data_IF_604869410695
#
_entry.id   IF_604869410695
#
_cell.length_a   1.000
_cell.length_b   1.000
_cell.length_c   1.000
_cell.angle_alpha   90.00
_cell.angle_beta   90.00
_cell.angle_gamma   90.00
#
_symmetry.space_group_name_H-M   'P 1'
#
loop_
_entity.id
_entity.type
_entity.pdbx_description
1 polymer ?
#
# COMPACT_ATOMS: atom_id res chain seq x y z
N UNK A 1 10.99 10.08 32.54
CA UNK A 1 10.68 10.62 31.04
C UNK A 1 11.07 9.73 30.05
N UNK A 2 10.22 9.66 29.12
CA UNK A 2 10.83 8.89 27.76
C UNK A 2 12.06 9.46 26.80
N UNK A 3 12.88 8.28 26.31
CA UNK A 3 13.53 9.27 25.39
C UNK A 3 13.36 9.70 24.08
N UNK A 4 13.98 10.81 23.74
CA UNK A 4 13.24 11.21 22.97
C UNK A 4 13.43 10.27 21.45
N UNK A 5 13.74 9.99 21.52
CA UNK A 5 14.06 8.73 20.07
C UNK A 5 12.48 7.92 20.39
N UNK A 6 12.35 7.46 20.96
CA UNK A 6 10.75 6.84 21.37
C UNK A 6 9.83 7.90 21.59
N UNK A 7 10.02 8.89 22.06
CA UNK A 7 8.96 10.07 21.24
C UNK A 7 8.76 10.76 19.54
N UNK A 8 9.83 10.28 18.82
CA UNK A 8 9.37 10.27 17.43
C UNK A 8 8.98 9.14 16.84
N UNK A 9 9.49 8.10 17.62
CA UNK A 9 8.48 7.35 16.92
C UNK A 9 7.21 7.02 17.28
N UNK A 10 6.55 7.71 18.79
CA UNK A 10 5.18 7.75 18.89
C UNK A 10 4.59 9.03 18.06
N UNK A 11 5.33 9.58 17.13
CA UNK A 11 4.41 10.37 16.66
C UNK A 11 4.69 9.95 15.21
N UNK A 12 5.70 9.43 14.57
CA UNK A 12 5.51 8.87 13.56
C UNK A 12 4.59 8.01 13.58
N UNK A 13 4.38 6.97 14.17
CA UNK A 13 3.16 6.23 14.31
C UNK A 13 1.90 6.40 14.40
N UNK A 14 1.40 8.14 15.18
CA UNK A 14 0.54 8.49 15.51
C UNK A 14 -0.05 9.42 14.12
N UNK A 15 1.14 9.36 13.18
CA UNK A 15 0.58 10.60 11.88
C UNK A 15 -1.28 10.16 11.23
N UNK A 16 -0.84 8.57 11.14
CA UNK A 16 -1.77 8.09 10.44
C UNK A 16 -3.47 8.07 11.84
N UNK A 17 -4.11 8.62 10.58
CA UNK A 17 -5.55 8.81 11.62
C UNK A 17 -6.04 6.62 11.85
N UNK A 18 -6.96 6.87 13.15
CA UNK A 18 -7.25 5.45 13.48
C UNK A 18 -7.79 4.72 12.23
N UNK A 19 -8.71 5.16 11.67
CA UNK A 19 -9.65 4.63 10.33
C UNK A 19 -8.93 4.37 8.96
N UNK A 20 -7.44 4.57 9.02
CA UNK A 20 -6.36 4.32 7.92
C UNK A 20 -5.77 2.70 8.39
N UNK A 21 -5.73 2.98 9.53
CA UNK A 21 -4.52 1.77 9.96
C UNK A 21 -4.50 0.53 9.74
N UNK A 22 -6.28 0.41 9.72
CA UNK A 22 -7.25 -1.28 9.46
C UNK A 22 -6.48 -1.62 7.93
N UNK A 23 -7.14 -0.30 6.83
CA UNK A 23 -6.64 -0.47 5.13
C UNK A 23 -5.26 -0.94 5.45
N UNK A 24 -4.14 0.13 6.28
CA UNK A 24 -2.96 -0.24 6.29
C UNK A 24 -2.13 -1.29 6.60
N UNK A 25 -3.29 -1.98 7.42
CA UNK A 25 -2.81 -3.08 8.30
C UNK A 25 -2.53 -4.08 6.92
N UNK A 26 -3.60 -4.23 6.01
CA UNK A 26 -4.12 -5.58 5.08
C UNK A 26 -3.21 -4.96 3.65
N UNK A 27 -2.65 -3.78 3.95
CA UNK A 27 -1.93 -3.80 2.63
C UNK A 27 0.03 -4.30 3.24
N UNK A 28 -0.03 -4.17 4.80
CA UNK A 28 0.98 -3.90 5.28
C UNK A 28 1.37 -5.67 4.65
N UNK A 29 0.76 -6.64 5.45
CA UNK A 29 0.32 -7.61 5.31
C UNK A 29 0.24 -8.54 3.82
N UNK A 30 -0.67 -7.88 3.08
CA UNK A 30 -0.24 -8.69 1.49
C UNK A 30 0.95 -8.23 0.65
N UNK A 31 1.65 -7.16 1.51
CA UNK A 31 3.03 -6.91 1.01
C UNK A 31 4.69 -7.92 1.27
N UNK A 32 4.36 -7.54 2.76
CA UNK A 32 4.94 -9.02 3.64
C UNK A 32 4.86 -10.27 3.00
N UNK A 33 3.27 -11.01 3.12
CA UNK A 33 3.42 -12.23 2.08
C UNK A 33 4.17 -12.20 0.57
N UNK A 34 4.13 -11.29 0.21
CA UNK A 34 4.54 -10.78 -1.26
C UNK A 34 6.13 -11.31 -1.12
N UNK A 35 6.80 -10.40 -0.11
CA UNK A 35 8.05 -10.19 -0.13
C UNK A 35 8.83 -12.06 0.36
N UNK A 36 7.60 -12.21 1.15
CA UNK A 36 8.18 -13.56 1.77
C UNK A 36 8.13 -14.78 0.44
N UNK A 37 7.20 -15.04 -0.02
CA UNK A 37 7.53 -15.75 -1.37
C UNK A 37 8.29 -15.06 -2.42
N UNK A 38 8.96 -14.05 -2.35
CA UNK A 38 10.21 -13.40 -3.83
C UNK A 38 11.27 -13.91 -2.70
N UNK A 39 11.16 -14.16 -1.49
CA UNK A 39 12.73 -14.03 -1.25
C UNK A 39 13.47 -12.42 -0.78
N UNK A 40 12.29 -11.72 -0.91
CA UNK A 40 12.92 -10.22 -0.58
C UNK A 40 13.00 -9.63 1.01
N UNK A 41 13.77 -9.00 0.73
CA UNK A 41 13.86 -8.16 2.24
C UNK A 41 12.16 -6.59 2.32
N UNK A 42 11.33 -6.61 3.09
CA UNK A 42 10.15 -5.52 3.20
C UNK A 42 10.65 -4.16 3.39
N UNK A 43 11.83 -4.19 3.63
CA UNK A 43 12.34 -2.40 3.81
C UNK A 43 13.84 -2.90 3.70
N UNK A 44 14.37 -1.82 3.06
CA UNK A 44 14.02 -0.86 2.03
C UNK A 44 13.11 -0.97 1.06
N UNK A 45 11.98 -0.78 0.27
CA UNK A 45 11.32 -1.20 -0.89
C UNK A 45 12.23 -0.83 -1.96
N UNK A 46 12.71 -1.79 -2.55
CA UNK A 46 13.23 -0.79 -4.52
C UNK A 46 12.41 -0.63 -5.20
N UNK A 47 12.59 -0.17 -6.25
CA UNK A 47 11.71 0.26 -7.53
C UNK A 47 11.01 -1.12 -7.94
N UNK A 48 12.10 -2.13 -8.64
CA UNK A 48 11.55 -2.93 -9.07
C UNK A 48 11.12 -3.55 -8.36
N UNK A 49 10.69 -3.87 -7.00
CA UNK A 49 10.31 -4.63 -6.20
C UNK A 49 8.47 -4.15 -5.80
N UNK A 50 8.62 -2.28 -5.62
CA UNK A 50 7.20 -2.04 -5.59
C UNK A 50 6.40 -2.16 -7.15
N UNK A 51 7.27 -1.89 -8.23
CA UNK A 51 6.61 -2.26 -9.93
C UNK A 51 6.13 -3.81 -9.53
N UNK A 52 6.68 -4.85 -8.95
CA UNK A 52 6.31 -6.43 -9.55
C UNK A 52 4.95 -6.35 -8.45
N UNK A 53 4.96 -5.39 -7.25
CA UNK A 53 3.57 -5.85 -5.94
C UNK A 53 2.73 -4.97 -6.90
N UNK A 54 2.64 -4.23 -7.39
CA UNK A 54 1.72 -3.44 -8.21
C UNK A 54 1.35 -4.50 -9.17
N UNK A 55 2.08 -5.14 -10.34
CA UNK A 55 1.66 -5.76 -10.99
C UNK A 55 0.93 -7.09 -10.41
N UNK A 56 1.89 -7.69 -9.08
CA UNK A 56 0.79 -8.73 -8.43
C UNK A 56 -0.76 -8.23 -7.75
N UNK A 57 -0.72 -7.48 -7.45
CA UNK A 57 -2.05 -6.69 -6.93
C UNK A 57 -3.30 -6.33 -8.34
N UNK A 58 -2.62 -5.91 -9.52
CA UNK A 58 -3.50 -5.85 -11.11
C UNK A 58 -3.81 -7.14 -11.31
N UNK A 59 -2.85 -8.32 -11.05
CA UNK A 59 -3.21 -9.64 -11.30
C UNK A 59 -4.64 -10.12 -10.07
N UNK A 60 -4.06 -9.93 -9.50
CA UNK A 60 -5.42 -10.40 -8.24
C UNK A 60 -6.61 -9.45 -8.27
N UNK A 61 -6.53 -8.31 -9.10
CA UNK A 61 -7.93 -7.57 -9.28
C UNK A 61 -8.14 -6.47 -8.66
N UNK A 62 -7.20 -6.52 -7.77
CA UNK A 62 -7.01 -4.61 -6.97
C UNK A 62 -7.04 -4.03 -7.93
N UNK A 63 -7.85 -2.81 -7.49
CA UNK A 63 -8.38 -1.89 -8.41
C UNK A 63 -6.73 -0.30 -7.71
N UNK A 64 -6.62 0.54 -9.09
CA UNK A 64 -6.02 1.60 -8.18
C UNK A 64 -6.03 2.10 -7.40
N UNK A 65 -7.57 2.43 -6.93
CA UNK A 65 -7.61 3.14 -5.58
C UNK A 65 -7.06 2.03 -3.96
N UNK A 66 -7.27 0.93 -4.63
CA UNK A 66 -6.43 -0.20 -3.44
C UNK A 66 -5.36 -0.11 -3.71
N UNK A 67 -4.35 0.10 -4.37
CA UNK A 67 -3.38 -0.26 -4.53
C UNK A 67 -2.55 0.86 -3.97
N UNK A 68 -2.65 2.10 -4.14
CA UNK A 68 -2.69 3.42 -3.63
C UNK A 68 -2.75 3.12 -1.93
N UNK A 69 -3.71 2.76 -1.75
CA UNK A 69 -3.81 2.95 0.19
C UNK A 69 -2.74 1.47 0.52
N UNK A 70 -2.38 0.49 -0.68
CA UNK A 70 -1.42 -0.40 -0.09
C UNK A 70 -0.76 0.23 -0.05
N UNK A 71 0.03 1.43 -0.83
CA UNK A 71 1.27 1.50 -0.96
C UNK A 71 1.36 2.48 0.26
N UNK A 72 0.20 3.42 0.31
CA UNK A 72 0.36 4.11 0.96
C UNK A 72 0.89 3.46 3.30
N UNK A 73 0.07 2.31 2.71
CA UNK A 73 0.29 1.92 4.44
C UNK A 73 2.25 1.07 4.67
N UNK A 74 2.52 0.50 2.96
CA UNK A 74 3.74 0.35 3.38
C UNK A 74 4.58 1.21 3.16
N UNK A 75 4.37 2.34 2.81
CA UNK A 75 5.06 4.04 2.89
C UNK A 75 5.27 4.07 4.18
N UNK A 76 4.62 4.40 4.74
CA UNK A 76 4.40 4.41 6.35
C UNK A 76 4.87 3.86 7.13
N UNK A 77 5.02 2.42 6.32
CA UNK A 77 5.56 1.55 7.39
C UNK A 77 7.43 1.88 7.09
N UNK A 78 8.03 2.09 6.14
CA UNK A 78 9.14 2.52 6.07
C UNK A 78 9.70 3.52 7.27
N UNK A 79 8.59 4.76 6.96
CA UNK A 79 8.55 6.00 8.07
C UNK A 79 8.78 5.43 9.73
N UNK A 80 7.74 4.46 9.85
CA UNK A 80 8.24 3.67 11.16
C UNK A 80 9.54 3.08 11.62
N UNK A 81 10.17 2.37 10.50
CA UNK A 81 11.40 1.92 10.69
C UNK A 81 12.86 2.80 10.09
N UNK A 82 12.25 4.13 9.96
CA UNK A 82 13.34 4.73 9.69
C UNK A 82 14.34 4.28 8.28
N UNK A 83 13.22 3.73 7.24
CA UNK A 83 14.12 3.18 5.98
C UNK A 83 13.50 4.25 4.78
N UNK A 84 14.51 4.26 3.61
CA UNK A 84 14.49 4.85 2.70
C UNK A 84 13.39 4.82 2.16
N UNK A 85 12.33 5.77 1.58
CA UNK A 85 10.99 5.97 0.94
C UNK A 85 11.31 6.49 -0.71
N UNK A 86 12.90 6.27 -0.80
CA UNK A 86 12.88 7.18 -2.48
C UNK A 86 11.89 6.83 -3.28
N UNK A 87 11.69 4.94 -3.09
CA UNK A 87 11.65 4.11 -4.29
C UNK A 87 9.89 4.43 -4.72
N UNK A 88 9.27 5.08 -3.17
CA UNK A 88 7.54 5.41 -3.12
C UNK A 88 7.33 6.65 -4.63
N UNK A 89 8.64 7.33 -4.51
CA UNK A 89 8.37 8.63 -5.57
C UNK A 89 9.06 8.27 -7.00
N UNK A 90 9.44 7.29 -7.48
CA UNK A 90 9.73 6.94 -8.40
C UNK A 90 8.87 7.39 -9.68
N UNK A 91 9.08 7.63 -10.83
CA UNK A 91 8.28 8.10 -12.49
C UNK A 91 7.48 7.00 -12.80
N UNK A 92 8.66 5.91 -12.83
CA UNK A 92 8.20 4.48 -13.27
C UNK A 92 7.34 3.60 -12.56
N UNK A 93 6.83 4.58 -10.73
CA UNK A 93 5.76 3.88 -9.97
C UNK A 93 4.59 4.24 -10.58
N UNK A 94 4.75 5.72 -10.50
CA UNK A 94 3.86 6.59 -11.02
C UNK A 94 2.82 6.10 -12.23
N UNK A 95 3.82 5.75 -13.43
CA UNK A 95 2.98 5.55 -14.65
C UNK A 95 2.63 3.59 -14.38
N UNK A 96 3.38 3.14 -13.52
CA UNK A 96 2.78 2.01 -13.41
C UNK A 96 1.16 2.17 -13.22
N UNK A 97 0.94 3.12 -11.59
CA UNK A 97 -0.36 3.64 -11.31
C UNK A 97 -1.39 3.98 -12.38
N UNK A 98 -0.60 5.13 -13.39
CA UNK A 98 -1.30 5.49 -14.11
C UNK A 98 -2.22 4.21 -15.22
N UNK A 99 -1.09 3.57 -15.54
CA UNK A 99 -1.29 2.47 -16.31
C UNK A 99 -2.59 1.65 -15.71
N UNK A 100 -2.58 1.14 -14.30
CA UNK A 100 -3.56 0.35 -13.80
C UNK A 100 -4.43 1.09 -13.42
N UNK A 101 -4.84 2.18 -13.63
CA UNK A 101 -5.76 3.20 -13.63
C UNK A 101 -6.74 3.07 -14.92
N UNK A 102 -6.18 2.95 -16.71
CA UNK A 102 -6.49 2.67 -17.50
C UNK A 102 -6.85 1.18 -18.11
N UNK A 103 -6.35 0.72 -17.69
CA UNK A 103 -5.62 -0.88 -18.07
C UNK A 103 -6.76 -2.07 -17.09
N UNK A 104 -6.27 -1.44 -15.84
CA UNK A 104 -6.90 -2.05 -14.94
C UNK A 104 -8.13 -2.73 -14.20
N UNK A 105 -8.20 -3.04 -13.31
CA UNK A 105 -10.08 -3.60 -12.75
C UNK A 105 -10.16 -2.06 -12.03
N UNK A 106 -11.96 -1.41 -12.23
CA UNK A 106 -12.12 -0.71 -12.21
C UNK A 106 -12.65 -0.33 -10.58
N UNK A 107 -12.65 0.06 -9.80
CA UNK A 107 -13.68 0.31 -8.37
C UNK A 107 -15.29 -0.20 -8.93
N UNK A 108 -16.14 -0.81 -8.21
CA UNK A 108 -17.07 -1.27 -8.65
C UNK A 108 -18.05 -0.34 -7.83
N UNK A 109 -18.79 0.75 -8.36
CA UNK A 109 -19.85 1.56 -7.54
C UNK A 109 -20.46 0.93 -7.03
N UNK A 110 -21.08 1.43 -5.87
CA UNK A 110 -21.82 1.01 -4.33
C UNK A 110 -22.73 0.18 -5.12
N UNK A 111 -23.19 -0.91 -4.92
CA UNK A 111 -23.96 -1.12 -5.17
C UNK A 111 -25.50 -0.69 -4.81
N UNK A 112 -26.49 -0.48 -5.38
CA UNK A 112 -27.92 -0.16 -5.10
C UNK A 112 -28.23 -1.24 -3.95
N UNK A 113 -28.64 -1.33 -3.04
CA UNK A 113 -28.78 -2.28 -2.21
C UNK A 113 -30.18 -3.39 -3.00
N UNK A 114 -30.03 -3.37 -3.78
CA UNK A 114 -30.62 -4.25 -4.35
C UNK A 114 -30.39 -5.05 -5.13
N UNK A 115 -30.29 -4.46 -4.58
CA UNK A 115 -29.78 -5.24 -5.63
C UNK A 115 -30.69 -5.90 -5.57
N UNK A 116 -31.53 -5.58 -5.69
CA UNK A 116 -31.87 -6.31 -5.22
C UNK A 116 -32.36 -6.56 -6.08
N UNK A 117 -32.78 -6.30 -6.25
CA UNK A 117 -32.53 -6.64 -7.15
C UNK A 117 -33.01 -6.75 -8.14
N UNK A 118 -33.11 -7.35 -8.18
CA UNK A 118 -32.34 -7.41 -8.73
C UNK A 118 -32.81 -8.11 -9.09
N UNK A 119 -33.08 -8.46 -8.91
CA UNK A 119 -33.12 -8.93 -8.85
C UNK A 119 -33.55 -9.95 -8.97
#
# INVERSE_FOLDING_TARGET
>A
MAPLAQEVQRLVTGSVASSSLRTYSYGRQAYSNFCLDMGWLETPASEQGLLMFVAYLSRRGCSVQTTRVYLAGIRHLHLERGASIAAFGSPRLAAALQGLQWLGPKPQPPRPAVTLQQL
#
